data_IF_406019529680
#
_entry.id   IF_406019529680
#
_cell.length_a   1.000
_cell.length_b   1.000
_cell.length_c   1.000
_cell.angle_alpha   90.00
_cell.angle_beta   90.00
_cell.angle_gamma   90.00
#
_symmetry.space_group_name_H-M   'P 1'
#
loop_
_entity.id
_entity.type
_entity.pdbx_description
1 polymer ?
#
# COMPACT_ATOMS: atom_id res chain seq x y z
N UNK A 1 -29.11 -25.72 39.97
CA UNK A 1 -28.89 -24.01 39.74
C UNK A 1 -28.37 -24.58 38.20
N UNK A 2 -28.63 -23.89 37.25
CA UNK A 2 -27.96 -23.51 35.83
C UNK A 2 -27.15 -22.55 35.70
N UNK A 3 -25.76 -22.82 35.53
CA UNK A 3 -24.58 -22.10 34.94
C UNK A 3 -24.89 -21.21 33.71
N UNK A 4 -24.85 -20.19 33.44
CA UNK A 4 -25.56 -19.52 32.34
C UNK A 4 -23.79 -19.51 31.92
N UNK A 5 -23.87 -20.10 30.30
CA UNK A 5 -21.87 -20.34 29.93
C UNK A 5 -22.56 -18.79 28.83
N UNK A 6 -21.95 -17.47 29.40
CA UNK A 6 -21.30 -16.39 28.72
C UNK A 6 -20.65 -16.78 27.34
N UNK A 7 -21.75 -17.15 25.95
CA UNK A 7 -21.19 -16.84 25.03
C UNK A 7 -20.30 -15.52 24.76
N UNK A 8 -18.95 -15.81 23.94
CA UNK A 8 -18.50 -14.51 23.66
C UNK A 8 -17.79 -15.05 22.89
N UNK A 9 -18.36 -14.10 21.45
CA UNK A 9 -18.06 -14.01 20.22
C UNK A 9 -16.60 -13.97 20.04
N UNK A 10 -16.21 -13.32 20.32
CA UNK A 10 -14.47 -12.64 20.36
C UNK A 10 -13.25 -13.19 19.84
N UNK A 11 -13.25 -14.37 19.94
CA UNK A 11 -12.41 -15.11 19.54
C UNK A 11 -12.08 -15.86 18.17
N UNK A 12 -13.40 -16.05 17.63
CA UNK A 12 -13.14 -16.52 15.80
C UNK A 12 -12.89 -14.85 15.30
N UNK A 13 -13.09 -13.78 15.31
CA UNK A 13 -12.84 -12.59 14.97
C UNK A 13 -11.75 -12.20 14.84
N UNK A 14 -10.97 -12.25 15.80
CA UNK A 14 -9.38 -12.01 16.22
C UNK A 14 -8.49 -12.76 15.59
N UNK A 15 -8.79 -14.42 15.06
CA UNK A 15 -8.33 -15.19 14.55
C UNK A 15 -8.53 -14.96 13.12
N UNK A 16 -9.40 -14.58 12.48
CA UNK A 16 -9.02 -14.17 11.20
C UNK A 16 -8.82 -12.87 10.80
N UNK A 17 -8.42 -11.67 11.69
CA UNK A 17 -7.88 -10.81 11.85
C UNK A 17 -6.39 -10.71 11.78
N UNK A 18 -6.09 -11.78 12.77
CA UNK A 18 -4.19 -11.86 12.22
C UNK A 18 -3.93 -13.13 11.73
N UNK A 19 -5.06 -13.50 10.81
CA UNK A 19 -4.46 -14.66 9.79
C UNK A 19 -4.44 -13.60 8.42
N UNK A 20 -5.25 -12.76 8.49
CA UNK A 20 -4.89 -11.29 7.48
C UNK A 20 -3.98 -10.39 7.67
N UNK A 21 -3.54 -10.20 8.91
CA UNK A 21 -2.56 -9.21 9.49
C UNK A 21 -0.90 -10.45 9.11
N UNK A 22 -1.44 -11.39 9.63
CA UNK A 22 0.03 -12.15 9.27
C UNK A 22 0.47 -12.96 8.02
N UNK A 23 -0.58 -12.84 7.18
CA UNK A 23 -0.96 -12.64 5.66
C UNK A 23 0.45 -11.44 5.29
N UNK A 24 -0.29 -10.36 5.67
CA UNK A 24 0.00 -9.42 5.26
C UNK A 24 1.52 -9.39 5.56
N UNK A 25 1.78 -9.68 7.07
CA UNK A 25 3.08 -9.66 7.29
C UNK A 25 4.29 -10.19 6.65
N UNK A 26 3.65 -11.68 6.35
CA UNK A 26 4.54 -12.67 5.67
C UNK A 26 4.98 -11.95 4.40
N UNK A 27 4.10 -11.53 3.43
CA UNK A 27 4.45 -10.65 2.35
C UNK A 27 4.75 -9.44 2.34
N UNK A 28 4.81 -8.66 3.18
CA UNK A 28 5.59 -7.16 3.32
C UNK A 28 6.51 -7.58 4.18
N UNK A 29 6.67 -8.29 4.92
CA UNK A 29 8.31 -8.16 6.09
C UNK A 29 9.49 -9.32 5.66
N UNK A 30 8.71 -10.30 4.90
CA UNK A 30 9.85 -11.01 4.84
C UNK A 30 10.90 -10.67 3.50
N UNK A 31 10.81 -9.65 3.26
CA UNK A 31 11.17 -9.32 1.91
C UNK A 31 12.11 -7.82 2.42
N UNK A 32 14.17 -8.15 2.80
CA UNK A 32 14.85 -7.19 3.06
C UNK A 32 15.25 -6.05 2.52
N UNK A 33 14.56 -6.45 0.82
CA UNK A 33 15.00 -5.47 -0.24
C UNK A 33 13.94 -3.69 -0.10
N UNK A 34 12.51 -3.81 0.61
CA UNK A 34 12.14 -2.69 1.17
C UNK A 34 12.18 -1.81 1.84
N UNK A 35 13.50 -2.35 2.72
CA UNK A 35 14.06 -1.32 3.19
C UNK A 35 15.65 -0.30 3.21
N UNK A 36 15.91 -1.23 2.15
CA UNK A 36 16.92 -0.48 1.63
C UNK A 36 16.45 1.14 1.11
N UNK A 37 16.57 1.99 1.55
CA UNK A 37 16.42 3.36 1.07
C UNK A 37 17.66 3.60 -0.15
N UNK A 38 16.64 3.58 -0.88
CA UNK A 38 17.71 4.24 -2.64
C UNK A 38 18.28 5.51 -1.79
N UNK A 39 19.46 5.41 -2.66
CA UNK A 39 20.41 6.62 -2.31
C UNK A 39 19.29 7.98 -3.19
N UNK A 40 18.29 8.27 -3.48
CA UNK A 40 17.65 9.29 -2.92
C UNK A 40 17.10 9.72 -2.11
N UNK A 41 17.00 11.28 -1.84
CA UNK A 41 16.87 11.66 -0.35
C UNK A 41 15.39 11.62 -0.31
N UNK A 42 14.03 11.03 -1.12
CA UNK A 42 12.95 11.51 -0.89
C UNK A 42 12.65 9.15 -1.09
N UNK A 43 12.04 9.34 -0.05
CA UNK A 43 11.28 8.28 0.63
C UNK A 43 9.68 7.67 0.80
N UNK A 44 8.61 7.63 -0.58
CA UNK A 44 7.19 7.73 -0.54
C UNK A 44 6.97 6.85 0.62
N UNK A 45 6.07 7.00 1.71
CA UNK A 45 5.15 6.28 2.47
C UNK A 45 4.04 5.55 1.73
N UNK A 46 4.18 4.37 2.00
CA UNK A 46 2.87 3.23 1.01
C UNK A 46 2.23 2.12 2.17
N UNK A 47 0.89 2.57 1.49
CA UNK A 47 0.26 1.59 2.38
C UNK A 47 -0.27 0.58 1.26
N UNK A 48 -0.74 -0.58 1.82
CA UNK A 48 -1.40 -1.56 0.88
C UNK A 48 -2.87 -1.96 1.84
N UNK A 49 -3.88 -2.24 1.43
CA UNK A 49 -5.18 -2.72 1.39
C UNK A 49 -6.45 -3.41 0.42
N UNK A 50 -6.71 -4.34 0.95
CA UNK A 50 -8.07 -4.68 0.09
C UNK A 50 -8.91 -3.72 0.50
N UNK A 51 -9.74 -3.43 -0.83
CA UNK A 51 -11.21 -2.91 -0.12
C UNK A 51 -12.17 -3.15 -1.74
N UNK A 52 -13.12 -3.52 -1.37
CA UNK A 52 -14.46 -3.74 -2.21
C UNK A 52 -13.63 -5.10 -3.35
N UNK A 53 -13.04 -6.01 -2.92
CA UNK A 53 -12.77 -7.27 -3.84
C UNK A 53 -10.94 -6.72 -4.66
N UNK A 54 -10.64 -5.29 -4.70
CA UNK A 54 -9.77 -4.48 -5.05
C UNK A 54 -8.42 -4.38 -4.11
N UNK A 55 -7.44 -5.13 -4.55
CA UNK A 55 -6.13 -4.80 -3.73
C UNK A 55 -5.97 -2.98 -3.92
N UNK A 56 -5.75 -2.46 -2.95
CA UNK A 56 -5.33 -0.87 -3.25
C UNK A 56 -3.91 -0.68 -2.27
N UNK A 57 -3.12 0.20 -3.08
CA UNK A 57 -1.86 0.46 -3.27
C UNK A 57 -2.08 2.09 -3.11
N UNK A 58 -1.63 2.77 -2.28
CA UNK A 58 -1.50 4.02 -1.76
C UNK A 58 0.43 4.16 -1.66
N UNK A 59 0.66 5.48 -1.78
CA UNK A 59 1.92 6.48 -2.07
C UNK A 59 1.40 7.90 -1.50
N UNK A 60 2.36 8.10 -0.82
CA UNK A 60 2.34 9.35 -0.36
C UNK A 60 3.01 10.29 -0.93
N UNK A 61 2.94 10.92 -2.18
CA UNK A 61 3.67 11.76 -3.25
C UNK A 61 3.36 13.11 -3.22
N UNK A 62 3.40 13.79 -2.17
CA UNK A 62 3.59 15.34 -2.10
C UNK A 62 4.33 16.31 -2.16
N UNK A 63 3.80 17.45 -3.59
CA UNK A 63 4.42 18.23 -3.91
C UNK A 63 5.14 17.61 -5.10
N UNK A 64 4.70 16.62 -5.99
CA UNK A 64 5.25 15.81 -7.09
C UNK A 64 4.20 16.43 -8.12
N UNK A 65 4.90 16.62 -9.65
CA UNK A 65 3.32 16.22 -10.30
C UNK A 65 3.45 15.00 -10.83
N UNK A 66 2.34 14.70 -10.98
CA UNK A 66 1.89 13.32 -11.58
C UNK A 66 2.23 13.00 -12.64
N UNK A 67 2.48 13.91 -14.00
CA UNK A 67 3.16 13.59 -14.93
C UNK A 67 4.40 13.01 -15.00
N UNK A 68 5.19 13.11 -13.66
CA UNK A 68 7.08 13.00 -13.48
C UNK A 68 6.66 11.46 -12.93
N UNK A 69 5.64 11.00 -12.69
CA UNK A 69 5.59 9.50 -11.65
C UNK A 69 5.06 8.27 -12.81
N UNK A 70 6.13 7.74 -12.93
CA UNK A 70 5.56 6.31 -13.54
C UNK A 70 5.80 4.97 -12.98
N UNK A 71 4.56 3.93 -13.54
CA UNK A 71 4.23 2.79 -12.63
C UNK A 71 4.88 1.84 -13.46
N UNK A 72 5.39 1.02 -13.11
CA UNK A 72 5.18 -0.47 -14.05
C UNK A 72 4.97 -1.88 -13.28
N UNK A 73 4.39 -2.78 -13.50
CA UNK A 73 3.61 -3.91 -13.05
C UNK A 73 3.92 -5.06 -13.68
N UNK A 74 5.58 -5.58 -12.99
CA UNK A 74 6.52 -6.93 -13.74
C UNK A 74 6.00 -8.12 -12.74
N UNK A 75 5.41 -8.71 -13.75
CA UNK A 75 4.66 -9.89 -13.03
C UNK A 75 3.91 -10.05 -11.08
N UNK A 76 4.89 -9.78 -10.41
CA UNK A 76 4.15 -9.85 -8.69
C UNK A 76 4.73 -8.69 -8.02
N UNK A 77 5.03 -7.96 -9.27
CA UNK A 77 5.88 -6.15 -8.49
C UNK A 77 5.30 -5.40 -8.95
N UNK A 78 4.83 -4.02 -8.24
CA UNK A 78 4.33 -2.53 -8.62
C UNK A 78 5.51 -2.02 -8.45
N UNK A 79 6.21 -1.15 -8.95
CA UNK A 79 7.35 0.17 -9.20
C UNK A 79 6.87 0.53 -9.27
N UNK A 80 6.87 2.31 -8.32
CA UNK A 80 6.49 3.50 -8.56
C UNK A 80 7.75 4.21 -8.70
N UNK A 81 8.21 5.19 -9.66
CA UNK A 81 9.04 5.88 -9.79
C UNK A 81 8.77 6.93 -10.30
N UNK A 82 9.57 8.16 -9.71
CA UNK A 82 9.15 9.66 -9.72
C UNK A 82 10.45 10.52 -9.32
N UNK A 83 10.45 12.03 -9.79
CA UNK A 83 10.82 13.03 -9.27
C UNK A 83 10.37 14.16 -8.50
N UNK A 84 10.68 14.33 -6.97
CA UNK A 84 10.52 15.85 -6.39
C UNK A 84 11.11 16.70 -6.96
N UNK A 85 11.00 17.48 -7.50
CA UNK A 85 11.63 18.85 -7.74
C UNK A 85 11.39 19.90 -6.65
N UNK A 86 12.72 20.66 -6.82
CA UNK A 86 12.43 21.49 -5.49
C UNK A 86 12.14 22.69 -6.61
N UNK A 87 10.99 23.83 -6.01
CA UNK A 87 10.84 24.96 -6.70
C UNK A 87 11.90 25.68 -6.24
N UNK A 88 12.46 26.08 -7.80
CA UNK A 88 13.32 27.57 -7.98
C UNK A 88 12.16 28.73 -7.32
N UNK A 89 12.30 28.93 -6.14
CA UNK A 89 12.31 30.36 -5.87
C UNK A 89 13.54 31.12 -6.34
N UNK A 90 13.09 32.44 -7.07
CA UNK A 90 14.23 33.40 -7.43
C UNK A 90 15.51 33.95 -6.61
N UNK A 91 15.90 34.24 -7.20
CA UNK A 91 17.65 34.70 -6.44
C UNK A 91 17.67 34.99 -4.40
N UNK A 92 16.31 35.05 -4.05
CA UNK A 92 16.32 35.61 -2.85
C UNK A 92 16.07 34.58 -1.82
N UNK A 93 16.57 33.32 -1.98
CA UNK A 93 15.66 32.53 -1.30
C UNK A 93 16.83 31.18 -1.23
N UNK A 94 18.18 30.97 -0.39
CA UNK A 94 19.00 30.23 0.09
C UNK A 94 17.84 29.57 1.06
N UNK A 95 17.31 28.38 1.89
CA UNK A 95 16.59 28.32 3.19
C UNK A 95 17.60 27.88 4.15
N UNK A 96 16.86 28.81 5.14
CA UNK A 96 18.07 29.04 6.19
C UNK A 96 17.52 27.65 6.74
N UNK A 97 16.93 26.70 6.73
CA UNK A 97 16.08 25.63 7.43
C UNK A 97 15.70 25.20 6.26
N UNK A 98 15.81 23.21 6.42
CA UNK A 98 15.21 22.49 5.24
C UNK A 98 15.35 21.16 5.59
N UNK A 99 14.23 20.58 6.00
CA UNK A 99 13.93 19.08 6.38
C UNK A 99 13.02 18.13 5.34
N UNK A 100 12.62 18.78 4.44
CA UNK A 100 12.18 18.28 3.27
C UNK A 100 13.29 17.71 2.01
N UNK A 101 12.99 16.65 1.79
CA UNK A 101 14.06 15.74 0.57
C UNK A 101 12.93 16.17 -0.74
N UNK A 102 14.19 16.63 -1.77
CA UNK A 102 14.06 16.56 -3.08
C UNK A 102 14.92 15.22 -3.97
N UNK A 103 14.37 15.33 -5.28
CA UNK A 103 14.82 14.21 -6.19
C UNK A 103 14.56 13.12 -6.10
N UNK A 104 14.94 11.70 -7.04
CA UNK A 104 14.61 11.16 -7.29
C UNK A 104 14.15 10.01 -6.72
N UNK A 105 12.70 8.91 -6.76
CA UNK A 105 12.69 8.12 -6.37
C UNK A 105 12.27 6.48 -6.59
N UNK A 106 12.56 5.76 -6.36
CA UNK A 106 11.98 4.64 -6.86
C UNK A 106 11.23 3.73 -5.36
N UNK A 107 10.22 3.14 -5.67
CA UNK A 107 9.92 2.32 -4.47
C UNK A 107 8.80 1.10 -5.42
N UNK A 108 9.10 -0.19 -4.63
CA UNK A 108 8.50 -1.35 -5.43
C UNK A 108 7.94 -2.06 -4.39
N UNK A 109 6.76 -2.39 -4.56
CA UNK A 109 5.88 -3.39 -3.57
C UNK A 109 5.27 -4.66 -4.41
N UNK A 110 5.65 -5.72 -3.70
CA UNK A 110 5.23 -6.89 -3.89
C UNK A 110 4.05 -7.24 -4.32
N UNK A 111 3.13 -7.63 -4.84
CA UNK A 111 1.92 -8.15 -5.40
C UNK A 111 1.49 -9.18 -5.31
N UNK A 112 0.65 -9.86 -4.77
CA UNK A 112 -0.01 -11.48 -4.18
C UNK A 112 0.13 -12.14 -5.52
N UNK A 113 0.22 -13.48 -5.45
CA UNK A 113 0.07 -13.86 -7.04
C UNK A 113 -1.75 -14.01 -7.44
N UNK A 114 -1.20 -14.04 -8.27
CA UNK A 114 -2.96 -14.18 -9.52
C UNK A 114 -3.66 -12.46 -9.17
N UNK A 115 -2.81 -11.55 -8.95
CA UNK A 115 -3.29 -10.15 -9.42
C UNK A 115 -3.58 -9.94 -10.87
N UNK A 116 -4.20 -9.10 -11.40
CA UNK A 116 -4.58 -9.16 -12.53
C UNK A 116 -3.96 -7.73 -13.51
N UNK A 117 -2.96 -7.62 -13.66
CA UNK A 117 -2.22 -6.16 -14.43
C UNK A 117 -2.81 -5.57 -15.23
N UNK A 118 -4.04 -6.38 -16.02
CA UNK A 118 -4.48 -5.48 -16.79
C UNK A 118 -5.55 -4.72 -16.05
N UNK A 119 -5.77 -4.89 -14.83
CA UNK A 119 -6.79 -4.42 -13.76
C UNK A 119 -5.99 -3.24 -13.46
N UNK A 120 -5.37 -2.88 -13.19
CA UNK A 120 -4.36 -1.64 -13.06
C UNK A 120 -4.78 -0.11 -13.42
N UNK A 121 -5.48 0.21 -12.74
CA UNK A 121 -6.00 2.02 -12.48
C UNK A 121 -5.07 2.57 -11.61
N UNK A 122 -4.53 3.67 -12.33
CA UNK A 122 -3.85 4.74 -10.67
C UNK A 122 -5.14 6.10 -10.65
N UNK A 123 -4.60 6.56 -10.00
CA UNK A 123 -5.47 7.97 -9.21
C UNK A 123 -4.54 8.98 -8.42
N UNK A 124 -4.47 9.78 -8.73
CA UNK A 124 -3.55 11.01 -7.81
C UNK A 124 -4.63 12.49 -7.59
N UNK A 125 -4.73 11.97 -6.18
CA UNK A 125 -5.41 13.45 -5.51
C UNK A 125 -4.46 13.31 -3.82
N UNK A 126 -4.95 14.97 -3.83
CA UNK A 126 -4.16 16.11 -2.99
C UNK A 126 -2.89 15.31 -2.60
N UNK A 127 -1.75 14.69 -3.36
CA UNK A 127 -0.65 14.33 -3.12
C UNK A 127 -0.43 12.78 -2.76
N UNK A 128 -1.73 12.14 -2.54
CA UNK A 128 -1.79 10.69 -2.61
C UNK A 128 -2.21 9.84 -3.87
N UNK A 129 -0.84 9.19 -4.21
CA UNK A 129 -1.09 8.21 -5.32
C UNK A 129 -1.99 6.44 -5.17
N UNK A 130 -3.08 6.32 -5.85
CA UNK A 130 -3.68 5.38 -5.53
C UNK A 130 -3.86 4.79 -6.49
N UNK A 131 -3.42 3.38 -6.24
CA UNK A 131 -3.46 2.43 -7.36
C UNK A 131 -3.77 0.97 -6.64
N UNK A 132 -5.31 0.47 -8.14
CA UNK A 132 -5.92 0.27 -7.47
C UNK A 132 -6.40 -1.03 -9.00
N UNK A 133 -6.17 -2.50 -8.00
CA UNK A 133 -6.49 -3.69 -8.97
C UNK A 133 -7.20 -5.02 -8.22
N UNK A 134 -7.32 -5.50 -9.35
CA UNK A 134 -8.85 -6.63 -8.65
C UNK A 134 -7.37 -7.57 -8.40
N UNK A 135 -7.88 -8.15 -6.31
CA UNK A 135 -7.64 -8.66 -5.59
C UNK A 135 -7.77 -10.78 -5.90
N UNK A 136 -6.75 -11.05 -5.78
CA UNK A 136 -6.58 -12.67 -5.80
C UNK A 136 -8.27 -12.82 -5.02
N UNK A 137 -8.88 -13.73 -5.59
CA UNK A 137 -9.93 -14.43 -4.52
C UNK A 137 -9.63 -14.94 -3.45
N UNK A 138 -8.48 -15.55 -3.29
CA UNK A 138 -7.64 -16.00 -1.95
C UNK A 138 -8.13 -14.92 -1.16
N UNK A 139 -7.66 -13.73 -1.57
CA UNK A 139 -7.55 -12.53 -0.18
C UNK A 139 -9.19 -11.48 -0.36
N UNK A 140 -10.01 -12.24 -0.70
CA UNK A 140 -11.33 -11.38 -1.00
C UNK A 140 -12.13 -12.10 0.42
N UNK A 141 -12.63 -11.64 1.21
CA UNK A 141 -13.09 -12.25 2.52
C UNK A 141 -14.36 -13.14 1.75
N UNK A 142 -14.66 -14.05 2.20
CA UNK A 142 -16.34 -15.05 2.19
C UNK A 142 -17.40 -14.79 3.10
N UNK A 143 -18.10 -13.97 2.90
CA UNK A 143 -19.30 -14.50 3.40
C UNK A 143 -20.09 -15.82 3.75
N UNK A 144 -20.31 -16.14 4.67
CA UNK A 144 -20.81 -18.24 5.02
C UNK A 144 -21.82 -18.20 5.67
N UNK A 145 -22.83 -18.55 5.20
CA UNK A 145 -24.18 -18.56 5.38
C UNK A 145 -24.44 -19.47 6.43
N UNK A 146 -24.66 -19.40 7.60
CA UNK A 146 -24.97 -20.60 8.87
C UNK A 146 -26.68 -21.10 8.32
N UNK A 147 -26.10 -22.31 7.96
CA UNK A 147 -27.68 -22.62 8.34
C UNK A 147 -27.94 -23.56 9.79
N UNK A 148 -29.00 -23.31 10.26
CA UNK A 148 -29.79 -23.80 11.15
C UNK A 148 -30.46 -25.01 11.17
N UNK A 149 -30.02 -25.83 11.51
CA UNK A 149 -30.88 -27.53 11.68
C UNK A 149 -31.73 -27.62 12.89
#
# INVERSE_FOLDING_TARGET
MRALTLWRPSRELSTLHNEIDNFFDRFFKEDPWWTRPFEGNVVPAIESFVREENLVVRADLPGIDPKNVELEVDGNRLTIKGERNAVKEGKEGEPHYREVSYGRFERSVALPDGVDADSVKATYHDGVLEVTMKAPKAMVPRKVSVTVH
#
